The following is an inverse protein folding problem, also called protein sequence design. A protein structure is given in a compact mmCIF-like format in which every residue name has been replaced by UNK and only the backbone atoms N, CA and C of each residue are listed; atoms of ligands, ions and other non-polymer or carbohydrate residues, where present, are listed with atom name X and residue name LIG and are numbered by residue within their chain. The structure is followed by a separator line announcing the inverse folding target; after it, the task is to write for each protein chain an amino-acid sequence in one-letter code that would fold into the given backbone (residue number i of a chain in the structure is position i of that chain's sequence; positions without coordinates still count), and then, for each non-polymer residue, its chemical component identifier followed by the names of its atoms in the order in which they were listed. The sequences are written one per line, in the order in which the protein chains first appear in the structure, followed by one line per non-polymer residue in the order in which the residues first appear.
data_IF_012262892738
#
_entry.id   IF_012262892738
#
_cell.length_a   1.000
_cell.length_b   1.000
_cell.length_c   1.000
_cell.angle_alpha   90.00
_cell.angle_beta   90.00
_cell.angle_gamma   90.00
#
_symmetry.space_group_name_H-M   'P 1'
#
loop_
_entity.id
_entity.type
_entity.pdbx_description
1 polymer ?
#
# COMPACT_ATOMS: atom_id res chain seq x y z
N UNK A 1 0.28 15.09 -3.26
CA UNK A 1 1.49 13.62 -2.86
C UNK A 1 2.99 13.98 -3.51
N UNK A 2 3.01 14.24 -4.70
CA UNK A 2 4.12 14.49 -5.59
C UNK A 2 5.53 15.27 -4.62
N UNK A 3 5.10 16.51 -4.33
CA UNK A 3 6.06 17.28 -3.53
C UNK A 3 6.76 16.32 -2.02
N UNK A 4 5.72 15.12 -1.45
CA UNK A 4 6.43 14.70 -0.84
C UNK A 4 7.10 13.64 -0.89
N UNK A 5 6.76 13.11 -2.43
CA UNK A 5 7.42 11.97 -2.36
C UNK A 5 9.08 12.07 -3.55
N UNK A 6 8.92 13.49 -3.77
CA UNK A 6 10.39 14.15 -4.33
C UNK A 6 11.00 14.45 -3.28
N UNK A 7 10.83 15.01 -1.33
CA UNK A 7 11.63 14.81 -0.74
C UNK A 7 11.90 13.22 -0.21
N UNK A 8 11.06 11.93 -0.88
CA UNK A 8 11.47 11.05 -0.14
C UNK A 8 10.28 10.29 0.54
N UNK A 9 9.34 10.94 1.01
CA UNK A 9 8.61 10.27 2.38
C UNK A 9 7.67 8.95 2.06
N UNK A 10 7.48 8.77 0.22
CA UNK A 10 6.93 7.76 0.19
C UNK A 10 7.66 6.59 0.40
N UNK A 11 9.45 6.45 0.24
CA UNK A 11 10.50 5.57 0.07
C UNK A 11 10.57 5.19 1.24
N UNK A 12 10.32 5.66 2.21
CA UNK A 12 10.84 5.66 3.80
C UNK A 12 11.64 4.23 4.37
N UNK A 13 10.90 3.62 4.56
CA UNK A 13 11.11 1.76 4.57
C UNK A 13 11.29 1.01 3.40
N UNK A 14 11.71 1.47 1.79
CA UNK A 14 12.34 0.82 1.00
C UNK A 14 13.79 0.85 1.04
N UNK A 15 14.44 -0.38 1.09
CA UNK A 15 15.88 -0.50 0.72
C UNK A 15 16.44 0.69 -0.46
N UNK A 16 17.64 1.33 -0.35
CA UNK A 16 18.46 1.88 -1.68
C UNK A 16 18.49 1.02 -2.73
N UNK A 17 18.51 0.09 -2.69
CA UNK A 17 18.22 -1.04 -4.04
C UNK A 17 16.86 -0.95 -4.79
N UNK A 18 16.14 -0.08 -3.97
CA UNK A 18 14.47 -0.23 -4.84
C UNK A 18 14.44 1.37 -4.27
N UNK A 19 15.41 2.63 -4.64
CA UNK A 19 15.10 4.19 -4.26
C UNK A 19 14.64 4.23 -3.21
N UNK A 20 14.27 3.84 -2.33
CA UNK A 20 14.10 3.97 -1.25
C UNK A 20 14.92 5.05 0.20
N UNK A 21 14.86 4.75 1.36
CA UNK A 21 15.77 5.51 1.97
C UNK A 21 16.00 4.40 3.10
N UNK A 22 15.61 3.41 3.38
CA UNK A 22 16.26 2.24 4.30
C UNK A 22 15.59 2.57 5.58
N UNK A 23 15.04 3.45 6.46
CA UNK A 23 14.47 3.67 6.97
C UNK A 23 13.97 2.04 7.82
N UNK A 24 14.22 2.14 9.32
CA UNK A 24 14.02 1.46 10.55
C UNK A 24 11.99 1.98 11.16
N UNK A 25 11.08 0.86 11.11
CA UNK A 25 9.61 1.33 11.42
C UNK A 25 9.97 2.75 12.26
N UNK A 26 11.24 2.80 13.12
CA UNK A 26 10.43 3.80 14.06
C UNK A 26 11.32 5.15 13.26
N UNK A 27 12.25 4.83 12.91
CA UNK A 27 12.76 6.27 11.88
C UNK A 27 11.19 6.71 10.95
N UNK A 28 11.00 6.05 10.39
CA UNK A 28 9.82 6.56 9.48
C UNK A 28 8.47 6.79 10.10
N UNK A 29 8.52 6.11 11.27
CA UNK A 29 7.37 6.88 12.69
C UNK A 29 7.65 8.38 12.74
N UNK A 30 9.10 9.17 12.93
CA UNK A 30 9.49 10.18 13.84
C UNK A 30 9.28 10.75 12.10
N UNK A 31 9.70 10.59 11.31
CA UNK A 31 9.38 11.52 9.85
C UNK A 31 7.83 11.47 9.50
N UNK A 32 7.10 11.26 10.02
CA UNK A 32 5.87 11.67 9.66
C UNK A 32 5.27 11.98 11.21
N UNK A 33 5.53 12.13 11.79
CA UNK A 33 5.67 12.79 13.38
C UNK A 33 5.92 14.30 13.06
N UNK A 34 7.36 14.54 12.70
CA UNK A 34 8.08 15.66 12.17
C UNK A 34 6.85 16.26 10.52
N UNK A 35 6.34 15.12 9.76
CA UNK A 35 5.25 15.77 8.75
C UNK A 35 3.58 16.24 9.56
N UNK A 36 3.42 15.62 10.49
CA UNK A 36 2.17 15.78 11.07
C UNK A 36 2.05 16.65 11.82
N UNK A 37 3.53 17.32 12.65
CA UNK A 37 3.56 18.76 13.03
C UNK A 37 3.72 20.17 12.47
N UNK A 38 4.67 19.97 11.49
CA UNK A 38 4.49 20.87 10.22
C UNK A 38 3.56 21.13 9.39
N UNK A 39 2.85 20.18 8.73
CA UNK A 39 1.66 20.07 7.74
C UNK A 39 -0.19 19.90 8.47
N UNK A 40 -0.99 21.10 7.95
CA UNK A 40 -1.79 21.27 8.35
C UNK A 40 -3.40 20.34 7.62
N UNK A 41 -2.13 19.47 6.36
CA UNK A 41 -3.13 18.96 6.09
C UNK A 41 -2.92 17.52 6.28
N UNK A 42 -4.08 17.01 7.30
CA UNK A 42 -4.09 15.68 8.00
C UNK A 42 -4.28 14.67 7.09
N UNK A 43 -5.42 14.44 5.62
CA UNK A 43 -5.83 13.87 4.41
C UNK A 43 -4.28 13.36 4.00
N UNK A 44 -3.52 14.49 3.47
CA UNK A 44 -2.51 13.86 2.68
C UNK A 44 -1.49 12.95 3.66
N UNK A 45 -1.51 13.38 5.02
CA UNK A 45 -0.53 12.63 5.87
C UNK A 45 -1.17 11.37 6.01
N UNK A 46 -2.69 10.90 6.14
CA UNK A 46 -3.36 9.85 6.13
C UNK A 46 -3.04 9.32 4.80
N UNK A 47 -2.91 9.72 3.53
CA UNK A 47 -2.86 8.96 2.48
C UNK A 47 -1.62 8.70 2.42
N UNK A 48 -0.29 9.28 2.36
CA UNK A 48 1.04 9.25 2.75
C UNK A 48 1.06 7.20 3.77
N UNK A 49 0.66 7.44 4.67
CA UNK A 49 0.46 6.49 5.54
C UNK A 49 -0.27 5.15 5.45
N UNK A 50 -1.23 5.07 4.38
CA UNK A 50 -1.57 3.84 3.80
C UNK A 50 -0.97 3.54 2.86
N UNK A 51 -0.23 4.32 2.01
CA UNK A 51 0.42 4.08 0.90
C UNK A 51 1.78 3.32 1.66
N UNK A 52 2.68 3.96 2.55
CA UNK A 52 3.99 3.15 3.23
C UNK A 52 3.14 1.55 4.17
N UNK A 53 2.50 1.80 4.75
CA UNK A 53 2.48 0.73 5.60
C UNK A 53 1.15 -0.39 5.42
N UNK A 54 0.43 -0.29 4.41
CA UNK A 54 -0.54 -0.54 4.07
C UNK A 54 -0.20 -1.28 2.32
N UNK A 55 0.45 -1.09 1.58
CA UNK A 55 1.00 -1.35 0.73
C UNK A 55 2.26 -1.84 0.26
N UNK A 56 3.09 -0.91 0.58
CA UNK A 56 4.11 -0.83 0.29
C UNK A 56 5.14 -1.92 1.11
N UNK A 57 4.77 -1.81 2.79
CA UNK A 57 5.60 -3.02 3.29
C UNK A 57 5.32 -4.46 3.08
N UNK A 58 3.79 -4.54 2.73
CA UNK A 58 3.36 -6.17 2.20
C UNK A 58 3.84 -6.84 1.00
N UNK A 59 4.71 -5.99 0.03
CA UNK A 59 5.35 -6.08 -1.14
C UNK A 59 6.57 -6.34 -0.58
N UNK A 60 7.31 -5.30 0.27
CA UNK A 60 8.73 -5.27 1.11
C UNK A 60 8.76 -6.91 1.62
N UNK A 61 7.85 -7.29 2.29
CA UNK A 61 7.77 -8.23 3.23
C UNK A 61 7.49 -9.88 2.99
N UNK A 62 6.97 -9.79 1.96
CA UNK A 62 6.08 -10.75 1.18
C UNK A 62 6.33 -11.21 -0.37
N UNK A 63 6.34 -10.39 -0.98
CA UNK A 63 6.84 -10.12 -2.21
C UNK A 63 8.26 -11.08 -3.07
N UNK A 64 7.62 -11.71 -4.16
CA UNK A 64 8.78 -12.36 -4.84
C UNK A 64 9.76 -11.33 -5.27
N UNK A 65 11.11 -12.12 -5.60
CA UNK A 65 12.27 -11.03 -6.17
C UNK A 65 11.62 -10.47 -7.09
N UNK A 66 11.09 -10.41 -7.96
CA UNK A 66 10.53 -9.79 -9.62
C UNK A 66 9.02 -9.15 -9.01
N UNK A 67 8.59 -9.32 -7.99
CA UNK A 67 7.48 -8.04 -7.59
C UNK A 67 8.38 -7.14 -6.50
N UNK A 68 9.11 -7.13 -6.02
CA UNK A 68 9.92 -6.05 -5.09
C UNK A 68 10.81 -5.22 -6.49
N UNK A 69 11.43 -6.28 -7.48
CA UNK A 69 12.25 -4.87 -7.84
C UNK A 69 11.23 -4.57 -9.14
N UNK A 70 10.10 -4.90 -9.57
CA UNK A 70 8.80 -4.18 -10.34
C UNK A 70 8.00 -3.56 -9.54
N UNK A 71 7.46 -3.39 -8.42
CA UNK A 71 6.58 -2.63 -7.58
C UNK A 71 7.77 -1.58 -6.79
N UNK A 72 8.39 -2.23 -5.86
CA UNK A 72 9.15 -1.13 -4.16
C UNK A 72 9.52 0.21 -5.47
N UNK A 73 10.56 0.29 -6.35
CA UNK A 73 11.12 1.46 -7.24
C UNK A 73 9.95 2.19 -7.09
N UNK A 74 8.82 1.79 -8.06
CA UNK A 74 7.75 3.18 -8.05
C UNK A 74 7.12 3.47 -7.15
N UNK A 75 6.63 2.73 -6.24
CA UNK A 75 6.12 2.73 -4.97
C UNK A 75 6.86 3.83 -4.17
N UNK A 76 8.33 3.66 -3.97
CA UNK A 76 9.05 4.33 -3.15
C UNK A 76 9.42 6.32 -3.69
N UNK A 77 9.29 5.74 -4.89
CA UNK A 77 9.24 7.60 -5.72
C UNK A 77 7.77 7.59 -5.87
N UNK A 78 6.73 7.14 -5.36
CA UNK A 78 5.41 7.94 -5.72
C UNK A 78 4.95 8.21 -7.24
N UNK A 79 5.30 7.12 -8.08
CA UNK A 79 5.23 6.97 -9.18
C UNK A 79 3.83 6.55 -9.44
N UNK A 80 4.00 5.41 -8.41
CA UNK A 80 2.19 4.55 -8.39
C UNK A 80 2.02 4.90 -6.85
N UNK A 81 0.77 5.05 -6.86
CA UNK A 81 0.19 5.13 -5.53
C UNK A 81 -0.39 4.11 -5.40
N UNK A 82 0.16 3.19 -3.64
CA UNK A 82 -0.70 2.07 -3.31
C UNK A 82 -2.50 2.22 -2.64
N UNK A 83 -3.25 1.38 -2.87
CA UNK A 83 -4.10 1.42 -2.02
C UNK A 83 -4.48 0.01 -1.86
N UNK A 84 -5.22 -0.64 -0.59
CA UNK A 84 -5.12 -1.44 0.41
C UNK A 84 -6.59 -1.66 0.26
N UNK A 85 -7.08 -2.76 -0.60
CA UNK A 85 -8.50 -3.28 -0.41
C UNK A 85 -8.71 -4.29 0.41
N UNK A 86 -9.07 -4.03 1.71
CA UNK A 86 -9.93 -5.74 2.03
C UNK A 86 -11.56 -5.92 2.58
N UNK A 87 -11.54 -4.32 3.22
CA UNK A 87 -12.69 -3.95 3.30
C UNK A 87 -14.27 -4.08 2.32
N UNK A 88 -14.93 -5.06 3.07
CA UNK A 88 -16.09 -5.32 1.72
C UNK A 88 -17.52 -5.04 2.43
N UNK A 89 -18.73 -4.69 1.76
CA UNK A 89 -20.03 -3.96 2.47
C UNK A 89 -20.72 -4.86 3.87
N UNK A 90 -20.40 -5.79 3.74
CA UNK A 90 -20.54 -6.78 4.74
C UNK A 90 -19.14 -7.73 5.48
N UNK A 91 -18.23 -6.83 5.18
CA UNK A 91 -16.73 -7.18 5.92
C UNK A 91 -15.99 -6.24 6.26
N UNK A 92 -16.52 -5.89 7.37
CA UNK A 92 -15.40 -4.74 8.04
C UNK A 92 -14.64 -5.25 9.32
N UNK A 93 -14.95 -5.22 10.80
CA UNK A 93 -14.67 -5.93 11.72
C UNK A 93 -14.30 -7.51 11.59
N UNK A 94 -15.07 -8.03 11.09
CA UNK A 94 -15.21 -9.69 10.96
C UNK A 94 -14.39 -9.38 9.45
N UNK A 95 -12.96 -9.38 9.30
CA UNK A 95 -12.36 -9.05 7.77
C UNK A 95 -12.50 -10.29 7.21
N UNK A 96 -12.02 -11.46 7.87
CA UNK A 96 -12.08 -13.00 7.59
C UNK A 96 -13.10 -13.65 6.49
N UNK A 97 -14.55 -13.01 7.02
CA UNK A 97 -15.78 -13.38 6.54
C UNK A 97 -15.92 -12.38 5.10
N UNK A 98 -15.25 -12.39 4.45
CA UNK A 98 -14.83 -11.38 2.87
C UNK A 98 -15.28 -12.36 1.73
N UNK A 99 -16.07 -11.93 0.76
CA UNK A 99 -16.70 -12.69 -0.22
C UNK A 99 -15.84 -12.67 -1.18
N UNK A 100 -15.17 -11.71 -1.50
CA UNK A 100 -13.86 -12.00 -2.67
C UNK A 100 -13.46 -12.86 -3.17
N UNK A 101 -12.88 -13.42 -3.84
CA UNK A 101 -12.30 -14.95 -4.57
C UNK A 101 -11.39 -14.39 -5.38
N UNK A 102 -9.88 -15.57 -5.60
CA UNK A 102 -9.56 -15.38 -6.59
C UNK A 102 -9.63 -17.13 -7.09
N UNK A 103 -10.30 -17.21 -8.51
CA UNK A 103 -10.21 -18.89 -9.24
C UNK A 103 -8.83 -18.73 -9.77
N UNK A 104 -8.31 -19.85 -10.04
CA UNK A 104 -6.94 -19.99 -10.78
C UNK A 104 -7.45 -20.05 -12.04
N UNK A 105 -7.01 -19.71 -13.31
CA UNK A 105 -7.18 -19.78 -15.09
C UNK A 105 -5.90 -19.74 -15.55
N UNK A 106 -5.48 -21.00 -15.35
CA UNK A 106 -3.83 -21.74 -16.43
C UNK A 106 -2.87 -20.96 -15.46
N UNK A 107 -1.83 -20.27 -15.81
CA UNK A 107 -1.08 -18.82 -14.84
C UNK A 107 -1.45 -17.58 -14.41
N UNK A 108 -3.48 -17.68 -14.11
CA UNK A 108 -3.43 -16.23 -13.94
C UNK A 108 -4.57 -16.70 -12.65
N UNK A 109 -5.43 -15.52 -12.14
CA UNK A 109 -6.44 -15.55 -11.30
C UNK A 109 -7.56 -14.93 -11.92
N UNK A 110 -8.64 -15.06 -11.72
CA UNK A 110 -10.13 -14.45 -12.15
C UNK A 110 -10.40 -14.17 -10.48
N UNK A 111 -10.21 -12.48 -10.22
CA UNK A 111 -10.88 -11.90 -9.12
C UNK A 111 -12.57 -11.77 -9.37
N UNK A 112 -12.74 -11.94 -8.48
CA UNK A 112 -14.08 -11.41 -8.35
C UNK A 112 -14.47 -11.14 -7.05
N UNK A 113 -15.19 -9.71 -6.48
CA UNK A 113 -15.77 -9.20 -5.36
C UNK A 113 -16.16 -8.10 -5.58
N UNK A 114 -16.92 -7.30 -4.56
CA UNK A 114 -17.03 -5.89 -4.43
C UNK A 114 -15.99 -5.13 -3.04
N UNK A 115 -15.88 -4.02 -3.15
CA UNK A 115 -14.34 -3.76 -1.71
C UNK A 115 -14.91 -2.40 -1.81
N UNK A 116 -14.99 -1.46 -0.31
CA UNK A 116 -15.57 -0.45 -0.10
C UNK A 116 -14.59 0.04 1.10
N UNK A 117 -14.59 1.56 1.14
CA UNK A 117 -13.33 2.45 1.61
C UNK A 117 -12.54 2.31 1.37
N UNK A 118 -11.66 2.25 0.26
CA UNK A 118 -9.98 2.20 0.27
C UNK A 118 -9.91 3.48 0.16
N UNK A 119 -8.85 3.85 0.83
CA UNK A 119 -8.25 4.69 1.02
C UNK A 119 -7.53 4.57 -0.47
N UNK A 120 -6.79 5.87 -1.11
CA UNK A 120 -6.43 6.49 -2.00
C UNK A 120 -6.97 5.47 -3.28
N UNK A 121 -8.31 4.96 -3.81
CA UNK A 121 -8.61 4.25 -4.73
C UNK A 121 -8.85 4.72 -5.94
N UNK A 122 -9.44 5.99 -5.84
CA UNK A 122 -9.61 6.88 -7.45
C UNK A 122 -8.25 6.93 -7.92
N UNK A 123 -6.61 7.38 -7.14
CA UNK A 123 -5.75 7.25 -7.74
C UNK A 123 -4.52 6.39 -7.36
N UNK A 124 -5.33 5.52 -7.20
CA UNK A 124 -4.23 4.10 -7.15
C UNK A 124 -3.95 3.51 -8.69
N UNK A 125 -2.45 3.05 -8.60
CA UNK A 125 -1.94 2.80 -9.60
C UNK A 125 -2.07 0.63 -9.48
N UNK A 126 -1.66 0.58 -7.77
CA UNK A 126 -1.40 -0.59 -7.70
C UNK A 126 -2.41 -0.82 -6.30
N UNK A 127 -3.31 -2.12 -6.37
CA UNK A 127 -4.08 -2.89 -5.28
C UNK A 127 -3.18 -3.99 -4.70
N UNK A 128 -3.11 -3.72 -2.99
CA UNK A 128 -3.19 -4.97 -2.32
C UNK A 128 -4.58 -5.71 -2.33
N UNK A 129 -5.00 -6.27 -2.89
CA UNK A 129 -6.01 -6.90 -3.02
C UNK A 129 -6.30 -8.14 -2.07
N UNK A 130 -6.93 -8.05 -1.09
CA UNK A 130 -7.52 -9.34 -0.13
C UNK A 130 -8.80 -10.47 -0.73
N UNK A 131 -8.29 -11.43 -0.45
CA UNK A 131 -9.91 -12.23 -0.87
C UNK A 131 -9.63 -13.44 0.33
N UNK A 132 -11.11 -14.02 0.09
CA UNK A 132 -11.26 -15.30 0.95
C UNK A 132 -10.32 -16.20 0.89
N UNK A 133 -9.57 -16.84 2.14
CA UNK A 133 -8.67 -18.07 2.25
C UNK A 133 -9.68 -19.40 1.49
N UNK A 134 -10.92 -19.38 1.36
CA UNK A 134 -11.58 -20.50 0.65
C UNK A 134 -12.14 -20.02 -0.58
N UNK A 135 -11.85 -19.08 -0.80
CA UNK A 135 -12.37 -18.49 -2.43
C UNK A 135 -11.97 -18.84 -3.89
#
# INVERSE_FOLDING_TARGET
MELCSDFGLCGLLVSEEYSGAGFTPMQAVFSMEGLGYGCDDDGLLFAINNHLYSCTMPILKHGTKEQKERFLPKLATGEYIGAHAMTEPNSGSDSFGMNACAKENGDSYILNGNKCFITNAPLADVYIFCKNING
#
